data_IF_702075780542
#
_entry.id   IF_702075780542
#
_cell.length_a   1.000
_cell.length_b   1.000
_cell.length_c   1.000
_cell.angle_alpha   90.00
_cell.angle_beta   90.00
_cell.angle_gamma   90.00
#
_symmetry.space_group_name_H-M   'P 1'
#
loop_
_entity.id
_entity.type
_entity.pdbx_description
1 polymer ?
#
# COMPACT_ATOMS: atom_id res chain seq x y z
N UNK A 1 -6.27 4.26 -1.44
CA UNK A 1 -5.07 4.62 -2.16
C UNK A 1 -5.17 3.56 -3.25
N UNK A 2 -4.91 4.63 -4.50
CA UNK A 2 -4.78 4.07 -5.95
C UNK A 2 -2.92 3.50 -6.38
N UNK A 3 -2.74 2.37 -6.48
CA UNK A 3 -1.25 1.88 -6.50
C UNK A 3 -1.40 1.55 -8.03
N UNK A 4 -2.01 1.91 -8.71
CA UNK A 4 -1.79 1.66 -10.36
C UNK A 4 -2.79 0.32 -10.56
N UNK A 5 -2.87 -0.14 -12.06
CA UNK A 5 -4.12 -1.10 -12.66
C UNK A 5 -3.76 -2.40 -11.33
N UNK A 6 -4.73 -3.02 -11.47
CA UNK A 6 -4.72 -4.22 -11.08
C UNK A 6 -3.90 -5.08 -11.37
N UNK A 7 -3.30 -6.19 -11.06
CA UNK A 7 -2.22 -7.04 -11.92
C UNK A 7 -3.90 -8.05 -12.44
N UNK A 8 -3.47 -8.21 -13.92
CA UNK A 8 -3.98 -9.34 -14.39
C UNK A 8 -3.65 -10.37 -14.19
N UNK A 9 -2.11 -10.67 -13.88
CA UNK A 9 -1.65 -11.69 -13.58
C UNK A 9 -0.76 -11.59 -12.47
N UNK A 10 -0.17 -12.80 -11.62
CA UNK A 10 1.05 -12.10 -10.65
C UNK A 10 1.52 -12.64 -9.24
N UNK A 11 2.18 -12.44 -8.32
CA UNK A 11 2.35 -12.91 -7.43
C UNK A 11 1.90 -11.69 -6.56
N UNK A 12 0.83 -11.74 -5.04
CA UNK A 12 1.41 -10.93 -4.10
C UNK A 12 1.35 -11.45 -2.45
N UNK A 13 1.62 -10.50 -2.06
CA UNK A 13 2.76 -10.87 -0.79
C UNK A 13 1.76 -9.56 0.28
N UNK A 14 1.46 -10.20 1.36
CA UNK A 14 0.82 -9.73 2.29
C UNK A 14 1.79 -9.80 3.90
N UNK A 15 2.12 -9.50 3.89
CA UNK A 15 3.22 -9.49 5.27
C UNK A 15 2.49 -8.16 6.67
N UNK A 16 2.44 -8.94 7.90
CA UNK A 16 2.20 -7.84 8.86
C UNK A 16 3.75 -7.92 10.13
N UNK A 17 3.76 -7.47 10.41
CA UNK A 17 4.69 -7.44 11.60
C UNK A 17 4.43 -6.99 13.04
N UNK A 18 4.84 -7.32 14.06
CA UNK A 18 4.36 -6.83 15.71
C UNK A 18 3.35 -7.77 16.62
N UNK A 19 3.63 -7.72 18.05
CA UNK A 19 3.24 -8.25 18.49
C UNK A 19 1.38 -8.92 18.46
N UNK A 20 0.51 -7.60 18.25
CA UNK A 20 -0.91 -7.50 18.12
C UNK A 20 -1.51 -8.35 16.38
N UNK A 21 -0.54 -8.88 15.62
CA UNK A 21 -0.89 -9.44 14.45
C UNK A 21 -0.62 -10.57 14.09
N UNK A 22 -0.62 -11.64 15.20
CA UNK A 22 -0.32 -13.01 14.80
C UNK A 22 -1.84 -13.69 14.52
N UNK A 23 -2.35 -13.28 14.60
CA UNK A 23 -3.85 -14.31 13.94
C UNK A 23 -4.60 -13.23 12.60
N UNK A 24 -3.92 -12.18 12.33
CA UNK A 24 -4.48 -11.27 11.21
C UNK A 24 -4.26 -12.11 9.55
N UNK A 25 -3.74 -13.03 9.39
CA UNK A 25 -2.75 -13.43 8.07
C UNK A 25 -4.16 -13.87 7.29
N UNK A 26 -5.40 -14.83 8.11
CA UNK A 26 -6.40 -15.08 6.72
C UNK A 26 -7.13 -13.56 6.48
N UNK A 27 -7.61 -12.73 7.43
CA UNK A 27 -8.82 -11.68 6.91
C UNK A 27 -7.60 -10.86 6.52
N UNK A 28 -6.01 -10.72 6.63
CA UNK A 28 -5.54 -9.41 5.74
C UNK A 28 -5.12 -10.06 4.51
N UNK A 29 -5.04 -10.88 4.24
CA UNK A 29 -4.98 -11.41 2.87
C UNK A 29 -6.23 -11.66 1.78
N UNK A 30 -7.47 -11.69 2.15
CA UNK A 30 -8.52 -11.10 1.88
C UNK A 30 -8.65 -10.16 1.72
N UNK A 31 -8.43 -9.01 2.97
CA UNK A 31 -8.64 -7.52 2.68
C UNK A 31 -7.85 -7.10 1.81
N UNK A 32 -6.59 -7.18 1.34
CA UNK A 32 -5.40 -6.80 0.51
C UNK A 32 -6.10 -7.26 -0.84
N UNK A 33 -6.71 -8.33 -0.93
CA UNK A 33 -7.11 -8.68 -2.36
C UNK A 33 -8.75 -7.93 -2.72
N UNK A 34 -9.41 -7.69 -1.52
CA UNK A 34 -10.51 -6.55 -1.87
C UNK A 34 -9.86 -5.46 -2.59
N UNK A 35 -9.01 -4.60 -1.57
CA UNK A 35 -8.24 -3.46 -1.92
C UNK A 35 -7.92 -3.54 -3.28
N UNK A 36 -7.15 -4.86 -4.05
CA UNK A 36 -6.74 -4.42 -5.09
C UNK A 36 -7.47 -4.59 -6.34
N UNK A 37 -8.55 -5.27 -5.82
CA UNK A 37 -9.87 -5.14 -6.83
C UNK A 37 -10.71 -4.31 -6.71
N UNK A 38 -10.95 -3.96 -5.92
CA UNK A 38 -12.24 -2.60 -5.57
C UNK A 38 -12.43 -1.55 -6.83
N UNK A 39 -11.39 -1.10 -7.56
CA UNK A 39 -11.88 0.07 -8.84
C UNK A 39 -11.77 -0.77 -10.06
N UNK A 40 -11.80 -2.55 -9.99
CA UNK A 40 -11.75 -3.04 -11.41
C UNK A 40 -12.49 -4.22 -11.16
N UNK A 41 -13.66 -4.42 -10.45
CA UNK A 41 -14.50 -5.56 -10.70
C UNK A 41 -15.92 -4.90 -10.59
N UNK A 42 -16.57 -5.39 -11.49
CA UNK A 42 -18.10 -5.20 -11.66
C UNK A 42 -19.17 -5.78 -11.09
N UNK A 43 -18.53 -6.61 -9.70
CA UNK A 43 -18.93 -7.79 -8.88
C UNK A 43 -18.44 -7.27 -7.61
N UNK A 44 -19.18 -7.04 -6.47
CA UNK A 44 -18.98 -6.32 -5.34
C UNK A 44 -18.47 -7.35 -4.39
N UNK A 45 -17.33 -6.97 -4.20
CA UNK A 45 -16.27 -7.99 -3.83
C UNK A 45 -16.39 -7.43 -1.56
N UNK A 46 -15.93 -8.81 -1.57
CA UNK A 46 -16.18 -8.99 0.00
C UNK A 46 -14.93 -9.93 0.43
N UNK A 47 -14.31 -10.27 1.59
CA UNK A 47 -13.56 -11.07 1.95
C UNK A 47 -13.81 -12.65 1.58
N UNK A 48 -14.66 -12.69 0.80
CA UNK A 48 -15.17 -14.34 1.00
C UNK A 48 -15.00 -14.51 -0.27
N UNK A 49 -15.15 -13.50 -1.31
CA UNK A 49 -15.71 -13.91 -2.60
C UNK A 49 -14.34 -13.31 -3.28
N UNK A 50 -13.68 -11.98 -3.03
CA UNK A 50 -12.17 -12.09 -3.62
C UNK A 50 -11.01 -13.13 -3.43
N UNK A 51 -10.76 -14.10 -2.53
CA UNK A 51 -10.14 -15.02 -2.73
C UNK A 51 -10.29 -16.36 -3.91
N UNK A 52 -11.06 -16.29 -3.85
CA UNK A 52 -11.46 -17.32 -5.47
C UNK A 52 -10.91 -16.92 -6.75
N UNK A 53 -11.86 -15.21 -6.76
CA UNK A 53 -11.77 -14.50 -7.89
C UNK A 53 -10.08 -14.38 -7.94
N UNK A 54 -9.36 -14.19 -6.95
CA UNK A 54 -8.11 -14.11 -7.20
C UNK A 54 -7.22 -15.38 -7.91
N UNK A 55 -7.57 -17.01 -7.24
CA UNK A 55 -7.21 -17.55 -7.54
C UNK A 55 -7.72 -18.05 -9.48
N UNK A 56 -8.80 -17.14 -9.93
CA UNK A 56 -9.08 -17.66 -11.18
C UNK A 56 -8.64 -16.81 -12.33
N UNK A 57 -7.93 -15.30 -11.53
CA UNK A 57 -7.14 -14.75 -12.43
C UNK A 57 -5.30 -15.34 -12.27
N UNK A 58 -5.39 -15.95 -11.63
CA UNK A 58 -3.79 -16.91 -11.81
C UNK A 58 -3.10 -15.80 -10.74
N UNK A 59 -3.57 -15.05 -9.53
CA UNK A 59 -2.77 -14.30 -8.72
C UNK A 59 -2.55 -15.19 -7.56
N UNK A 60 -1.46 -15.65 -7.50
CA UNK A 60 -1.12 -16.47 -6.39
C UNK A 60 -0.52 -15.11 -4.97
N UNK A 61 -1.37 -15.66 -4.01
CA UNK A 61 -1.53 -14.59 -2.51
C UNK A 61 -0.41 -15.58 -1.48
N UNK A 62 0.56 -15.14 -0.67
CA UNK A 62 1.38 -15.48 0.07
C UNK A 62 1.42 -14.66 1.19
N UNK A 63 0.65 -14.99 2.81
CA UNK A 63 0.61 -14.00 3.75
C UNK A 63 1.98 -14.74 4.68
N UNK A 64 2.53 -13.67 5.46
CA UNK A 64 3.61 -13.80 6.31
C UNK A 64 3.55 -13.12 7.40
N UNK A 65 3.93 -13.34 8.69
CA UNK A 65 3.82 -12.47 10.25
C UNK A 65 5.54 -12.81 10.51
N UNK A 66 6.07 -11.85 10.95
CA UNK A 66 7.30 -11.16 11.99
C UNK A 66 6.76 -10.68 13.15
N UNK A 67 7.74 -11.06 13.88
CA UNK A 67 7.32 -10.44 15.50
C UNK A 67 7.89 -9.34 15.19
N UNK A 68 9.67 -9.30 14.75
CA UNK A 68 10.06 -7.43 14.66
C UNK A 68 9.29 -6.86 14.19
N UNK A 69 9.42 -5.45 14.36
CA UNK A 69 9.01 -4.17 13.78
C UNK A 69 9.91 -3.22 13.42
N UNK A 70 10.03 -2.17 12.96
CA UNK A 70 11.21 -1.43 12.69
C UNK A 70 11.36 -0.55 13.85
N UNK A 71 12.02 -0.24 14.32
CA UNK A 71 11.92 0.51 15.90
C UNK A 71 11.94 1.42 16.17
N UNK A 72 10.73 2.33 15.46
CA UNK A 72 9.56 3.47 15.65
C UNK A 72 8.25 2.94 15.70
N UNK A 73 8.02 2.06 15.12
CA UNK A 73 6.50 1.58 14.62
C UNK A 73 6.24 0.30 15.62
N UNK A 74 4.78 0.68 16.25
CA UNK A 74 4.45 -0.97 17.35
C UNK A 74 3.80 -2.02 16.46
N UNK A 75 3.39 -1.61 15.02
CA UNK A 75 2.83 -2.83 13.97
C UNK A 75 3.05 -2.12 12.88
N UNK A 76 3.55 -2.91 11.96
CA UNK A 76 3.33 -3.02 10.37
C UNK A 76 2.76 -4.00 9.32
N UNK A 77 1.84 -3.65 8.68
CA UNK A 77 1.30 -4.21 7.93
C UNK A 77 2.24 -3.51 5.99
N UNK A 78 2.68 -4.57 5.18
CA UNK A 78 3.54 -4.35 4.31
C UNK A 78 2.67 -5.14 2.97
N UNK A 79 2.50 -4.48 2.08
CA UNK A 79 2.00 -5.62 0.83
C UNK A 79 3.27 -5.01 -0.21
N UNK A 80 3.32 -6.48 -1.21
CA UNK A 80 3.92 -6.41 -2.02
C UNK A 80 3.51 -7.23 -3.04
N UNK A 81 3.08 -6.12 -4.47
CA UNK A 81 2.41 -6.50 -5.47
C UNK A 81 3.43 -6.64 -6.35
N UNK A 82 3.29 -8.05 -7.73
CA UNK A 82 4.53 -8.17 -8.43
C UNK A 82 3.83 -8.69 -9.71
N UNK A 83 3.36 -7.61 -10.80
CA UNK A 83 2.88 -8.22 -11.84
C UNK A 83 3.89 -9.09 -12.33
N UNK A 84 3.51 -10.36 -13.25
CA UNK A 84 4.38 -10.87 -14.11
C UNK A 84 4.73 -10.14 -14.74
N UNK A 85 5.94 -10.53 -15.30
CA UNK A 85 6.79 -9.77 -16.41
C UNK A 85 6.99 -7.80 -15.76
N UNK A 86 6.38 -7.83 -14.98
CA UNK A 86 6.32 -6.31 -15.00
C UNK A 86 6.97 -5.78 -13.35
N UNK A 87 6.93 -4.72 -13.08
CA UNK A 87 7.27 -3.83 -11.72
C UNK A 87 6.67 -4.50 -10.61
N UNK A 88 7.54 -4.06 -9.36
CA UNK A 88 7.36 -4.64 -8.03
C UNK A 88 7.18 -3.53 -7.23
N UNK A 89 5.73 -3.46 -6.73
CA UNK A 89 5.57 -2.24 -5.89
C UNK A 89 5.53 -3.03 -4.48
N UNK A 90 5.97 -2.04 -3.19
CA UNK A 90 5.61 -2.45 -2.30
C UNK A 90 5.08 -1.21 -1.27
N UNK A 91 3.95 -1.41 -0.48
CA UNK A 91 3.56 -0.92 0.45
C UNK A 91 3.60 -0.83 2.00
N UNK A 92 3.77 -0.01 2.81
CA UNK A 92 3.99 -0.48 3.76
C UNK A 92 2.77 0.86 5.10
N UNK A 93 2.66 0.19 5.71
CA UNK A 93 1.47 1.61 6.55
C UNK A 93 0.99 0.73 8.07
N UNK A 94 0.64 1.63 9.05
CA UNK A 94 0.40 0.81 9.92
C UNK A 94 -0.82 2.20 10.55
N UNK A 95 -1.75 1.66 11.65
CA UNK A 95 -3.05 2.30 12.34
C UNK A 95 -2.12 3.33 13.78
N UNK A 96 -2.85 4.27 13.98
CA UNK A 96 -2.61 5.13 14.93
C UNK A 96 -3.49 5.81 15.24
N UNK A 97 -4.30 5.26 16.79
CA UNK A 97 -5.59 6.64 17.00
C UNK A 97 -6.52 5.96 15.93
N UNK A 98 -6.86 4.82 15.72
CA UNK A 98 -7.72 4.75 14.52
C UNK A 98 -7.43 5.07 13.13
N UNK A 99 -6.46 6.03 13.27
CA UNK A 99 -5.95 7.02 11.61
C UNK A 99 -5.10 5.30 10.74
N UNK A 100 -5.86 5.38 9.63
CA UNK A 100 -4.32 4.61 9.16
C UNK A 100 -3.27 5.53 8.31
N UNK A 101 -2.43 5.05 8.58
CA UNK A 101 -1.15 5.84 8.13
C UNK A 101 0.08 5.30 7.37
N UNK A 102 0.56 5.92 6.00
CA UNK A 102 1.68 5.81 5.49
C UNK A 102 3.02 5.57 6.08
N UNK A 103 3.45 4.58 6.08
CA UNK A 103 4.97 4.26 6.54
C UNK A 103 6.23 4.40 5.52
N UNK A 104 5.73 3.66 4.37
CA UNK A 104 6.58 3.32 3.56
C UNK A 104 6.08 3.01 1.66
N UNK A 105 6.71 3.69 0.54
CA UNK A 105 6.63 2.87 -0.33
C UNK A 105 8.02 3.00 -1.38
N UNK A 106 7.73 1.49 -1.52
CA UNK A 106 8.63 1.17 -2.67
C UNK A 106 10.28 1.25 -1.86
N UNK A 107 10.67 0.93 -0.93
CA UNK A 107 11.46 1.09 0.28
C UNK A 107 12.02 2.51 0.72
N UNK A 108 10.90 3.64 0.22
CA UNK A 108 11.02 4.90 1.08
C UNK A 108 10.74 5.15 2.07
N UNK A 109 11.03 5.61 2.92
CA UNK A 109 9.97 6.36 4.35
C UNK A 109 9.43 7.36 3.97
N UNK A 110 8.43 7.49 4.63
CA UNK A 110 7.83 8.75 4.72
C UNK A 110 8.47 9.23 6.53
N UNK A 111 8.89 10.54 6.45
CA UNK A 111 9.24 11.25 7.89
C UNK A 111 8.72 11.70 8.43
N UNK A 112 7.22 12.03 8.28
CA UNK A 112 6.00 12.41 8.58
C UNK A 112 5.01 11.49 8.31
N UNK A 113 4.66 10.90 9.55
CA UNK A 113 3.49 9.46 9.05
C UNK A 113 1.73 10.53 8.11
N UNK A 114 2.14 10.29 6.92
CA UNK A 114 0.61 10.61 5.80
C UNK A 114 -0.61 9.59 6.11
N UNK A 115 -1.28 10.25 6.15
CA UNK A 115 -2.94 9.94 6.60
C UNK A 115 -3.10 9.19 5.40
N UNK A 116 -3.86 8.05 5.62
CA UNK A 116 -4.41 7.46 4.57
C UNK A 116 -5.71 7.80 3.94
N UNK A 117 -6.46 8.74 4.90
CA UNK A 117 -7.62 8.94 5.10
C UNK A 117 -8.29 9.74 3.89
N UNK A 118 -9.00 9.81 3.40
CA UNK A 118 -9.23 10.46 2.29
C UNK A 118 -8.13 10.32 0.96
N UNK A 119 -8.05 11.25 0.13
CA UNK A 119 -7.32 11.85 -1.20
C UNK A 119 -5.47 11.53 -0.72
N UNK A 120 -4.85 11.09 -1.69
CA UNK A 120 -3.58 11.03 -1.39
C UNK A 120 -3.27 10.81 -2.62
N UNK A 121 -2.11 12.41 -3.00
CA UNK A 121 -1.16 12.28 -4.48
C UNK A 121 0.26 11.40 -4.00
N UNK A 122 0.02 10.54 -4.81
CA UNK A 122 1.81 9.98 -5.02
C UNK A 122 2.11 10.17 -6.38
N UNK A 123 3.64 10.96 -6.31
CA UNK A 123 4.34 11.04 -7.50
C UNK A 123 5.76 10.90 -7.26
N UNK A 124 6.50 10.15 -8.50
CA UNK A 124 7.58 10.11 -8.66
C UNK A 124 8.35 10.85 -10.01
N UNK A 125 8.91 11.26 -9.36
CA UNK A 125 10.06 12.14 -10.72
C UNK A 125 11.98 11.72 -10.76
N UNK A 126 12.52 12.46 -11.39
CA UNK A 126 13.82 12.25 -11.48
C UNK A 126 14.15 13.65 -10.48
N UNK A 127 15.11 13.29 -9.67
CA UNK A 127 15.56 14.61 -8.68
C UNK A 127 15.84 16.37 -9.88
N UNK A 128 14.59 16.52 -9.52
CA UNK A 128 14.45 18.37 -9.96
C UNK A 128 13.96 18.72 -9.23
N UNK A 129 14.88 19.80 -8.79
CA UNK A 129 14.07 21.00 -7.49
C UNK A 129 12.66 21.79 -8.27
N UNK A 130 12.61 22.11 -9.15
CA UNK A 130 11.55 22.49 -9.79
C UNK A 130 10.14 21.95 -9.71
N UNK A 131 10.19 20.17 -9.54
CA UNK A 131 9.04 20.12 -9.36
C UNK A 131 8.24 19.95 -8.31
N UNK A 132 9.04 20.01 -7.09
CA UNK A 132 8.18 19.49 -5.96
C UNK A 132 7.40 21.23 -5.56
N UNK A 133 7.76 22.31 -6.19
CA UNK A 133 7.53 23.45 -6.12
C UNK A 133 5.61 23.68 -6.82
N UNK A 134 5.73 23.26 -8.14
CA UNK A 134 4.98 22.94 -9.32
C UNK A 134 3.84 22.50 -8.95
N UNK A 135 3.91 20.94 -8.19
CA UNK A 135 3.10 19.99 -7.89
C UNK A 135 2.76 20.57 -6.39
N UNK A 136 3.10 21.48 -5.65
CA UNK A 136 2.35 22.13 -4.39
C UNK A 136 1.68 23.15 -4.96
N UNK A 137 2.06 23.53 -5.82
CA UNK A 137 1.32 24.76 -6.47
C UNK A 137 -0.06 24.32 -6.92
N UNK A 138 0.02 22.99 -7.57
CA UNK A 138 -1.57 22.44 -7.99
C UNK A 138 -1.75 21.75 -6.82
N UNK A 139 -1.15 21.51 -6.31
CA UNK A 139 -2.07 20.36 -4.99
C UNK A 139 -3.05 21.60 -3.62
N UNK A 140 -1.84 22.88 -3.91
CA UNK A 140 -2.83 24.04 -2.89
C UNK A 140 -3.94 24.47 -3.90
N UNK A 141 -4.16 24.54 -4.80
CA UNK A 141 -5.24 24.85 -5.85
C UNK A 141 -6.92 23.75 -5.05
N UNK A 142 -6.11 22.79 -4.59
CA UNK A 142 -7.20 22.18 -3.70
C UNK A 142 -7.39 22.00 -2.56
N UNK A 143 -6.59 22.53 -1.69
CA UNK A 143 -6.38 22.39 -0.25
C UNK A 143 -5.94 20.64 0.58
N UNK A 144 -4.88 20.37 -0.21
CA UNK A 144 -4.60 18.99 0.48
C UNK A 144 -3.05 19.29 1.06
N UNK A 145 -3.14 18.14 1.82
CA UNK A 145 -1.60 18.05 2.93
C UNK A 145 -0.34 16.97 2.19
N UNK A 146 0.46 17.98 2.10
CA UNK A 146 1.66 17.83 1.44
C UNK A 146 2.81 16.39 2.26
N UNK A 147 3.15 15.31 2.34
CA UNK A 147 4.57 14.55 2.42
C UNK A 147 5.04 13.80 1.57
N UNK A 148 6.42 14.27 2.06
CA UNK A 148 7.84 13.96 1.10
C UNK A 148 8.37 12.70 1.53
N UNK A 149 8.56 11.65 0.67
CA UNK A 149 9.34 10.54 -0.04
C UNK A 149 10.20 10.77 0.08
N UNK A 150 11.83 10.75 0.34
CA UNK A 150 13.01 10.74 -0.39
C UNK A 150 13.39 9.12 -0.26
N UNK A 151 14.25 8.91 -1.48
CA UNK A 151 14.42 7.67 -1.74
C UNK A 151 16.51 7.66 -1.43
N UNK A 152 16.74 7.08 -0.86
CA UNK A 152 18.30 7.16 -0.47
C UNK A 152 18.74 6.56 -1.94
N UNK A 153 19.50 6.85 -2.55
CA UNK A 153 20.52 6.60 -3.90
C UNK A 153 21.47 5.68 -2.96
#
# INVERSE_FOLDING_TARGET
MYIGKAPESGNTKAGCAGCGMKKAGSNLGAAVLVGLFSEHSDIDLNLINAPPLAKEKGIQLSTSHEEQVPAQLECLVSVVVQQQGGAIHQVGGFVSAGTPMLAQINGASVSTPVSLAGNVLVYKSQANPQVMPAVAAMAYCHSELLGCLRTRQ
#
